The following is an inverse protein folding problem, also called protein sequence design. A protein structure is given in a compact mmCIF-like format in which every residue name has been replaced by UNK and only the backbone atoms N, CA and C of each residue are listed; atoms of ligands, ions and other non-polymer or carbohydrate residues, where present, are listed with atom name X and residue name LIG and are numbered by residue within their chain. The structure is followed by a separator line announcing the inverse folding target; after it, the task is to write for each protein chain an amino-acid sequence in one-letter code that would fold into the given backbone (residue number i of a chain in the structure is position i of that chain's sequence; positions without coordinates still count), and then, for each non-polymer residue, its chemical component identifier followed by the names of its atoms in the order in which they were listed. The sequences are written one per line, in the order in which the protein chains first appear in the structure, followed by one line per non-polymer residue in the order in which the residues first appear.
data_IF_207723614374
#
_entry.id   IF_207723614374
#
_cell.length_a   1.000
_cell.length_b   1.000
_cell.length_c   1.000
_cell.angle_alpha   90.00
_cell.angle_beta   90.00
_cell.angle_gamma   90.00
#
_symmetry.space_group_name_H-M   'P 1'
#
loop_
_entity.id
_entity.type
_entity.pdbx_description
1 polymer ?
#
# COMPACT_ATOMS: atom_id res chain seq x y z
N UNK A 1 2.87 23.72 3.64
CA UNK A 1 1.70 22.44 3.89
C UNK A 1 1.84 22.75 2.11
N UNK A 2 1.51 21.12 1.81
CA UNK A 2 1.90 20.80 0.19
C UNK A 2 0.38 20.42 0.26
N UNK A 3 -0.42 20.65 -1.32
CA UNK A 3 -1.88 20.12 -1.79
C UNK A 3 -1.57 19.38 -2.87
N UNK A 4 -0.83 19.11 -3.99
CA UNK A 4 -0.67 18.32 -5.28
C UNK A 4 0.81 17.97 -5.05
N UNK A 5 0.96 17.05 -6.14
CA UNK A 5 2.05 15.74 -6.07
C UNK A 5 3.39 17.24 -6.25
N UNK A 6 2.92 17.94 -7.18
CA UNK A 6 4.11 18.69 -8.31
C UNK A 6 4.44 19.66 -6.99
N UNK A 7 3.39 20.57 -6.28
CA UNK A 7 4.04 21.29 -4.92
C UNK A 7 5.13 20.48 -3.84
N UNK A 8 4.28 19.54 -3.40
CA UNK A 8 5.56 18.49 -2.73
C UNK A 8 6.75 18.38 -3.13
N UNK A 9 7.00 18.53 -4.47
CA UNK A 9 8.32 17.95 -5.22
C UNK A 9 9.09 19.64 -5.45
N UNK A 10 8.59 20.59 -5.56
CA UNK A 10 8.80 21.74 -5.79
C UNK A 10 9.48 22.16 -4.24
N UNK A 11 8.85 22.06 -2.92
CA UNK A 11 8.95 22.55 -1.68
C UNK A 11 10.40 21.16 -1.67
N UNK A 12 9.70 20.04 -1.56
CA UNK A 12 10.98 19.14 -1.38
C UNK A 12 13.04 19.60 -2.08
N UNK A 13 12.56 19.87 -3.18
CA UNK A 13 13.86 20.30 -4.28
C UNK A 13 14.17 21.52 -3.91
N UNK A 14 13.36 22.85 -3.08
CA UNK A 14 13.70 24.00 -2.66
C UNK A 14 13.92 24.26 -2.11
N UNK A 15 13.56 23.67 -0.68
CA UNK A 15 13.56 24.27 0.87
C UNK A 15 14.10 23.01 1.42
N UNK A 16 14.13 21.45 0.70
CA UNK A 16 14.44 20.22 1.59
C UNK A 16 15.54 19.45 0.60
N UNK A 17 16.42 20.07 -0.56
CA UNK A 17 17.45 19.60 -0.74
C UNK A 17 16.67 17.89 -1.47
N UNK A 18 15.55 18.11 -1.77
CA UNK A 18 15.16 16.71 -2.16
C UNK A 18 14.45 15.95 -1.23
N UNK A 19 15.29 16.33 -0.08
CA UNK A 19 14.61 14.98 1.40
C UNK A 19 12.86 15.38 1.82
N UNK A 20 11.97 14.53 0.77
CA UNK A 20 10.77 14.79 1.44
C UNK A 20 10.62 14.35 2.59
N UNK A 21 11.17 13.15 3.51
CA UNK A 21 10.82 13.01 5.07
C UNK A 21 11.33 14.09 5.64
N UNK A 22 11.75 14.87 5.76
CA UNK A 22 12.14 16.38 5.94
C UNK A 22 11.42 17.12 6.36
N UNK A 23 10.50 17.35 4.80
CA UNK A 23 9.14 18.42 4.60
C UNK A 23 7.80 17.71 5.35
N UNK A 24 8.03 16.32 4.99
CA UNK A 24 7.16 15.53 5.99
C UNK A 24 6.82 16.19 7.69
N UNK A 25 7.96 16.15 8.12
CA UNK A 25 8.64 16.28 9.24
C UNK A 25 8.20 17.26 9.63
N UNK A 26 8.31 18.55 8.89
CA UNK A 26 8.09 20.10 8.80
C UNK A 26 6.82 20.25 8.96
N UNK A 27 5.69 19.98 8.06
CA UNK A 27 4.52 19.80 7.91
C UNK A 27 3.70 19.17 8.98
N UNK A 28 4.24 17.99 9.99
CA UNK A 28 3.50 17.15 11.36
C UNK A 28 3.83 18.43 12.54
N UNK A 29 4.92 18.65 12.58
CA UNK A 29 4.55 19.75 13.16
C UNK A 29 4.37 21.23 12.86
N UNK A 30 4.10 21.58 12.42
CA UNK A 30 2.92 23.06 11.25
C UNK A 30 1.76 22.70 11.62
N UNK A 31 1.13 21.30 11.54
CA UNK A 31 0.04 20.69 11.34
C UNK A 31 -0.68 20.27 12.87
N UNK A 32 0.21 19.92 13.89
CA UNK A 32 0.41 20.04 14.76
C UNK A 32 0.47 20.22 15.91
N UNK A 33 1.62 20.33 16.54
CA UNK A 33 2.08 21.36 16.83
C UNK A 33 3.10 20.47 17.59
N UNK A 34 3.27 19.19 17.52
CA UNK A 34 3.93 18.25 18.08
C UNK A 34 5.15 18.21 17.40
N UNK A 35 5.74 18.05 18.88
CA UNK A 35 7.83 18.20 18.50
C UNK A 35 8.27 17.44 17.91
N UNK A 36 9.08 17.29 17.33
CA UNK A 36 10.23 16.30 16.25
C UNK A 36 10.15 14.92 17.03
N UNK A 37 10.73 15.00 18.66
CA UNK A 37 10.67 13.49 19.31
C UNK A 37 9.42 12.86 19.22
N UNK A 38 8.38 13.67 19.31
CA UNK A 38 7.08 13.21 19.50
C UNK A 38 6.87 11.98 18.32
N UNK A 39 6.57 13.36 17.07
CA UNK A 39 6.42 12.83 15.85
C UNK A 39 6.84 11.37 15.52
N UNK A 40 8.40 11.36 15.87
CA UNK A 40 9.85 10.57 15.56
C UNK A 40 8.87 9.20 16.66
N UNK A 41 8.42 9.30 18.04
CA UNK A 41 8.20 8.05 18.64
C UNK A 41 6.99 7.53 18.59
N UNK A 42 6.11 8.11 17.77
CA UNK A 42 4.88 7.87 16.79
C UNK A 42 4.63 6.97 15.67
N UNK A 43 5.79 7.56 14.71
CA UNK A 43 6.53 6.59 13.83
C UNK A 43 7.17 5.31 13.74
N UNK A 44 8.09 5.40 15.24
CA UNK A 44 8.59 4.25 16.04
C UNK A 44 7.62 2.97 16.10
N UNK A 45 6.88 3.37 16.67
CA UNK A 45 5.32 2.68 17.14
C UNK A 45 4.96 1.98 15.55
N UNK A 46 4.25 2.74 14.52
CA UNK A 46 4.12 2.37 13.41
C UNK A 46 4.88 0.97 12.69
N UNK A 47 6.33 1.64 12.91
CA UNK A 47 7.30 0.71 12.01
C UNK A 47 7.64 -0.72 13.02
N UNK A 48 7.34 -0.62 14.19
CA UNK A 48 7.29 -1.65 15.19
C UNK A 48 6.02 -2.97 14.79
N UNK A 49 5.34 -2.24 14.55
CA UNK A 49 3.69 -2.81 14.38
C UNK A 49 3.74 -3.31 13.28
N UNK A 50 3.98 -2.66 11.78
CA UNK A 50 4.52 -3.30 10.58
C UNK A 50 5.95 -4.46 10.40
N UNK A 51 6.69 -4.38 11.44
CA UNK A 51 7.39 -5.67 11.37
C UNK A 51 6.97 -6.76 12.15
N UNK A 52 6.44 -6.37 12.77
CA UNK A 52 5.86 -7.13 13.78
C UNK A 52 4.50 -7.94 13.11
N UNK A 53 3.84 -7.28 12.23
CA UNK A 53 2.88 -7.63 11.62
C UNK A 53 2.60 -8.95 10.36
N UNK A 54 4.12 -8.61 9.96
CA UNK A 54 4.80 -9.65 8.53
C UNK A 54 5.11 -10.69 9.50
N UNK A 55 6.01 -10.94 10.46
CA UNK A 55 6.67 -11.74 11.22
C UNK A 55 5.30 -13.01 11.84
N UNK A 56 4.26 -11.87 12.67
CA UNK A 56 3.29 -12.55 12.88
C UNK A 56 2.45 -13.38 12.43
N UNK A 57 2.45 -12.85 11.06
CA UNK A 57 1.13 -13.21 9.18
C UNK A 57 1.78 -14.49 9.02
N UNK A 58 3.16 -14.99 9.09
CA UNK A 58 3.78 -16.28 8.65
C UNK A 58 4.03 -17.31 9.12
N UNK A 59 2.85 -17.38 9.25
CA UNK A 59 2.05 -19.27 9.49
C UNK A 59 0.77 -19.56 8.99
N UNK A 60 0.45 -20.99 9.27
CA UNK A 60 -0.68 -21.87 8.03
C UNK A 60 -2.09 -21.27 9.19
N UNK A 61 -1.99 -20.60 10.42
CA UNK A 61 -3.17 -20.70 10.34
C UNK A 61 -4.29 -19.61 9.86
N UNK A 62 -5.17 -20.33 10.25
CA UNK A 62 -6.55 -19.50 9.38
C UNK A 62 -7.34 -18.65 10.22
N UNK A 63 -8.29 -17.37 9.15
CA UNK A 63 -8.74 -16.96 9.64
C UNK A 63 -10.12 -17.50 9.89
N UNK A 64 -10.67 -16.83 10.89
CA UNK A 64 -12.08 -16.94 11.54
C UNK A 64 -13.06 -17.47 10.59
N UNK A 65 -13.41 -16.96 9.28
CA UNK A 65 -14.05 -17.56 8.56
C UNK A 65 -13.46 -18.77 7.16
N UNK A 66 -12.24 -19.04 7.89
CA UNK A 66 -11.40 -20.03 6.65
C UNK A 66 -11.44 -19.79 5.73
N UNK A 67 -11.47 -18.36 5.14
CA UNK A 67 -11.16 -18.14 3.55
C UNK A 67 -9.71 -17.93 3.04
N UNK A 68 -9.00 -17.26 4.54
CA UNK A 68 -7.60 -17.11 4.07
C UNK A 68 -7.04 -17.48 5.05
N UNK A 69 -5.40 -18.14 4.87
CA UNK A 69 -4.39 -18.27 5.87
C UNK A 69 -3.40 -19.46 5.13
N UNK A 70 -2.21 -19.18 5.52
CA UNK A 70 -1.81 -20.10 5.17
C UNK A 70 -1.01 -19.85 3.52
N UNK A 71 -1.36 -18.74 2.82
CA UNK A 71 -1.23 -18.71 1.65
C UNK A 71 0.75 -18.08 1.47
N UNK A 72 0.81 -17.43 2.56
CA UNK A 72 1.91 -15.97 2.96
C UNK A 72 3.16 -17.74 3.27
N UNK A 73 3.14 -18.71 3.93
CA UNK A 73 3.43 -20.07 4.20
C UNK A 73 3.98 -20.83 2.99
N UNK A 74 2.81 -21.04 2.19
CA UNK A 74 3.12 -21.77 0.97
C UNK A 74 3.83 -20.94 0.05
N UNK A 75 3.83 -19.62 -0.06
CA UNK A 75 4.74 -19.11 -0.88
C UNK A 75 6.15 -18.92 0.02
N UNK A 76 6.16 -18.61 0.80
CA UNK A 76 7.76 -18.86 1.58
C UNK A 76 8.23 -20.43 0.96
N UNK A 77 7.56 -21.27 1.44
CA UNK A 77 7.94 -22.61 0.66
C UNK A 77 8.39 -22.56 -0.75
N UNK A 78 7.56 -21.79 -1.56
CA UNK A 78 8.23 -21.94 -2.86
C UNK A 78 9.30 -21.34 -3.24
N UNK A 79 9.14 -20.14 -2.77
CA UNK A 79 10.72 -19.63 -2.64
C UNK A 79 11.51 -20.14 -2.51
N UNK A 80 12.22 -20.46 -1.01
CA UNK A 80 12.86 -21.72 -0.02
C UNK A 80 13.20 -22.41 -1.75
N UNK A 81 12.23 -23.28 -2.44
CA UNK A 81 12.34 -24.68 -3.30
C UNK A 81 13.44 -23.88 -4.95
N UNK A 82 13.76 -22.42 -4.71
CA UNK A 82 14.64 -21.83 -5.55
C UNK A 82 14.16 -21.70 -7.46
N UNK A 83 12.67 -22.43 -7.43
CA UNK A 83 12.88 -22.61 -8.50
C UNK A 83 11.49 -21.38 -8.98
N UNK A 84 11.82 -19.92 -8.83
CA UNK A 84 10.97 -18.91 -8.42
C UNK A 84 10.84 -18.23 -9.75
N UNK A 85 9.97 -17.79 -10.58
CA UNK A 85 9.68 -17.00 -11.78
C UNK A 85 10.28 -15.85 -11.60
N UNK A 86 9.78 -15.07 -10.70
CA UNK A 86 9.70 -13.47 -10.02
C UNK A 86 11.05 -13.43 -9.39
N UNK A 87 11.93 -12.09 -9.18
CA UNK A 87 12.91 -12.05 -8.25
C UNK A 87 12.74 -12.56 -7.26
N UNK A 88 13.76 -12.51 -6.29
CA UNK A 88 13.54 -12.53 -4.53
C UNK A 88 12.85 -11.94 -3.80
N UNK A 89 13.32 -10.55 -4.41
CA UNK A 89 12.92 -9.43 -3.38
C UNK A 89 11.52 -9.05 -3.02
N UNK A 90 10.96 -9.40 -5.06
CA UNK A 90 9.48 -8.60 -5.44
C UNK A 90 8.65 -9.96 -4.68
N UNK A 91 8.84 -10.90 -4.91
CA UNK A 91 8.31 -12.21 -4.43
C UNK A 91 8.49 -12.46 -2.67
N UNK A 92 9.34 -12.22 -1.92
CA UNK A 92 9.45 -11.57 -0.70
C UNK A 92 8.66 -10.56 -0.06
N UNK A 93 8.52 -9.63 -0.55
CA UNK A 93 7.33 -8.44 -0.78
C UNK A 93 6.23 -8.99 -0.87
N UNK A 94 6.00 -9.76 -2.31
CA UNK A 94 4.50 -10.55 -1.79
C UNK A 94 3.90 -11.15 -1.14
N UNK A 95 5.10 -12.15 -0.63
CA UNK A 95 4.80 -12.95 0.72
C UNK A 95 4.61 -12.08 2.07
N UNK A 96 5.04 -11.23 2.17
CA UNK A 96 4.83 -10.37 3.31
C UNK A 96 3.72 -9.56 3.25
N UNK A 97 3.43 -8.83 2.47
CA UNK A 97 2.21 -8.38 1.86
C UNK A 97 1.04 -9.54 2.26
N UNK A 98 0.92 -10.97 1.59
CA UNK A 98 0.20 -12.09 2.17
C UNK A 98 -0.01 -11.78 3.77
N UNK A 99 1.10 -12.37 4.58
CA UNK A 99 1.70 -12.41 5.82
C UNK A 99 0.61 -11.14 6.74
N UNK A 100 1.14 -10.06 6.34
CA UNK A 100 0.49 -8.95 7.32
C UNK A 100 -1.15 -8.77 6.91
N UNK A 101 -1.79 -9.62 5.63
CA UNK A 101 -2.95 -9.19 5.58
C UNK A 101 -3.92 -10.66 6.05
N UNK A 102 -3.23 -11.57 6.51
CA UNK A 102 -3.86 -12.59 7.23
C UNK A 102 -3.45 -12.34 8.40
N UNK A 103 -2.62 -11.85 8.95
CA UNK A 103 -2.60 -11.71 10.31
C UNK A 103 -3.74 -10.49 10.46
N UNK A 104 -4.31 -9.61 9.58
CA UNK A 104 -5.06 -8.50 9.92
C UNK A 104 -6.72 -9.25 9.76
N UNK A 105 -6.73 -10.00 8.96
CA UNK A 105 -8.47 -11.18 8.86
C UNK A 105 -8.16 -11.89 9.88
N UNK A 106 -6.75 -12.51 10.57
CA UNK A 106 -7.13 -12.76 11.90
C UNK A 106 -7.68 -11.99 13.47
N UNK A 107 -7.95 -10.64 13.01
CA UNK A 107 -7.97 -9.97 13.91
C UNK A 107 -6.77 -9.25 14.59
N UNK A 108 -5.75 -9.43 13.77
CA UNK A 108 -4.30 -9.08 14.52
C UNK A 108 -3.83 -7.30 14.79
N UNK A 109 -3.50 -7.13 15.30
CA UNK A 109 -2.75 -5.66 15.09
C UNK A 109 -1.97 -5.07 13.88
N UNK A 110 -2.71 -4.34 13.41
CA UNK A 110 -1.97 -3.84 11.79
C UNK A 110 -1.86 -2.61 11.76
N UNK A 111 -1.13 -1.55 11.24
CA UNK A 111 -0.82 0.04 10.41
C UNK A 111 -1.97 -0.16 9.14
N UNK A 112 -2.92 0.71 9.61
CA UNK A 112 -4.13 0.91 8.49
C UNK A 112 -2.77 1.98 7.83
N UNK A 113 -2.90 1.80 5.79
CA UNK A 113 -2.24 2.12 4.94
C UNK A 113 -2.92 2.06 3.70
N UNK A 114 -3.10 2.81 3.42
CA UNK A 114 -3.93 4.32 4.18
C UNK A 114 -5.40 3.60 5.22
N UNK A 115 -5.86 2.03 4.53
CA UNK A 115 -6.51 1.41 5.43
C UNK A 115 -6.40 -0.07 6.02
N UNK A 116 -7.18 -0.70 6.72
CA UNK A 116 -6.81 -1.90 7.53
C UNK A 116 -7.17 -2.93 5.83
N UNK A 117 -7.59 -2.63 4.88
CA UNK A 117 -7.70 -3.36 3.84
C UNK A 117 -6.32 -3.70 3.18
N UNK A 118 -5.82 -2.51 2.90
CA UNK A 118 -4.62 -2.09 1.98
C UNK A 118 -3.07 -2.25 2.92
N UNK A 119 -3.32 -3.02 4.68
CA UNK A 119 -2.50 -2.83 5.32
C UNK A 119 -1.16 -3.44 4.88
N UNK A 120 -1.37 -4.40 4.06
CA UNK A 120 -0.02 -5.16 3.62
C UNK A 120 1.23 -4.63 3.14
N UNK A 121 0.49 -3.43 1.98
CA UNK A 121 1.48 -2.80 1.19
C UNK A 121 2.69 -2.18 1.41
N UNK A 122 2.51 -1.37 2.61
CA UNK A 122 3.76 -0.24 3.06
C UNK A 122 4.90 -1.11 3.45
N UNK A 123 4.05 -1.90 5.09
CA UNK A 123 5.07 -2.73 5.25
C UNK A 123 5.96 -3.76 4.91
N UNK A 124 4.97 -4.51 4.10
CA UNK A 124 5.63 -5.20 2.88
C UNK A 124 6.85 -5.32 1.94
N UNK A 125 6.48 -3.55 1.34
CA UNK A 125 7.86 -3.06 0.45
C UNK A 125 8.49 -2.54 1.33
N UNK A 126 8.55 -1.88 2.50
CA UNK A 126 9.52 -1.06 3.21
C UNK A 126 10.38 -3.32 4.06
N UNK A 127 9.52 -3.93 4.52
CA UNK A 127 10.80 -5.17 4.75
C UNK A 127 11.39 -5.41 3.57
N UNK A 128 10.89 -5.77 2.48
CA UNK A 128 11.76 -6.62 1.66
C UNK A 128 12.68 -5.01 0.86
N UNK A 129 12.84 -3.81 0.77
CA UNK A 129 13.66 -2.41 1.13
C UNK A 129 14.65 -3.14 1.95
N UNK A 130 14.42 -3.09 3.20
CA UNK A 130 15.27 -3.16 4.58
C UNK A 130 16.24 -4.22 4.32
N UNK A 131 16.00 -5.37 3.86
CA UNK A 131 16.97 -6.23 3.20
C UNK A 131 17.86 -5.96 2.08
N UNK A 132 16.92 -5.75 1.03
CA UNK A 132 17.62 -5.20 -0.16
C UNK A 132 18.49 -3.88 -0.24
N UNK A 133 18.44 -3.14 0.20
CA UNK A 133 18.64 -1.72 0.36
C UNK A 133 20.26 -1.76 1.88
N UNK A 134 20.32 -2.64 2.54
CA UNK A 134 20.81 -2.15 3.52
C UNK A 134 20.16 -0.94 4.85
N UNK A 135 18.87 -0.67 4.51
CA UNK A 135 18.24 0.75 5.14
C UNK A 135 18.72 0.83 6.41
N UNK A 136 19.01 1.36 6.89
CA UNK A 136 19.51 2.20 8.12
C UNK A 136 18.10 2.17 9.49
N UNK A 137 18.43 2.25 10.62
CA UNK A 137 16.92 2.39 11.00
C UNK A 137 16.33 3.82 10.87
N UNK A 138 17.12 4.67 10.95
CA UNK A 138 16.38 6.22 10.93
C UNK A 138 16.11 6.44 9.08
N UNK A 139 16.70 5.62 8.20
CA UNK A 139 16.51 5.28 6.56
C UNK A 139 14.51 4.79 6.50
N UNK A 140 14.73 3.43 7.70
CA UNK A 140 12.99 3.04 7.99
C UNK A 140 11.96 4.15 7.94
N UNK A 141 12.91 5.07 9.67
CA UNK A 141 11.67 6.07 9.46
C UNK A 141 10.84 7.06 8.55
N UNK A 142 12.18 7.24 8.25
CA UNK A 142 12.23 8.45 6.68
C UNK A 142 11.54 7.85 5.39
N UNK A 143 11.68 6.27 5.05
CA UNK A 143 10.59 5.95 4.63
C UNK A 143 8.78 6.06 4.52
N UNK A 144 8.83 5.79 5.61
CA UNK A 144 7.28 6.08 6.19
C UNK A 144 6.75 7.40 6.31
N UNK A 145 7.51 7.90 6.58
CA UNK A 145 7.37 9.88 6.47
C UNK A 145 7.29 10.33 4.69
N UNK A 146 7.99 9.48 3.96
CA UNK A 146 7.71 9.82 2.65
C UNK A 146 6.74 9.23 2.21
N UNK A 147 6.30 7.81 2.62
CA UNK A 147 5.13 7.63 2.21
C UNK A 147 4.06 8.20 2.65
N UNK A 148 4.30 8.57 4.58
CA UNK A 148 3.10 9.54 4.25
C UNK A 148 2.83 11.32 3.70
N UNK A 149 3.73 11.86 3.38
CA UNK A 149 3.55 12.79 2.58
C UNK A 149 2.76 12.41 1.35
N UNK A 150 3.47 11.79 0.54
CA UNK A 150 2.64 11.52 -0.54
C UNK A 150 1.34 10.83 -0.80
N UNK A 151 0.48 10.30 0.25
CA UNK A 151 -0.44 9.89 1.23
C UNK A 151 -1.40 11.07 1.31
N UNK A 152 -0.48 11.75 2.21
CA UNK A 152 -1.29 12.82 2.27
C UNK A 152 -2.09 14.00 0.69
N UNK A 153 -1.43 13.67 0.01
CA UNK A 153 -1.31 14.30 -1.26
C UNK A 153 -3.36 13.82 -1.80
N UNK A 154 -2.78 12.01 -2.56
CA UNK A 154 -3.97 11.51 -2.69
C UNK A 154 -4.93 11.50 -1.95
N UNK A 155 -5.29 11.20 -0.52
CA UNK A 155 -5.94 11.69 0.58
C UNK A 155 -6.84 12.82 0.65
N UNK A 156 -6.41 13.97 0.03
CA UNK A 156 -6.45 15.50 0.27
C UNK A 156 -7.17 15.70 -1.21
N UNK A 157 -6.93 14.96 -2.57
CA UNK A 157 -7.73 15.24 -3.63
C UNK A 157 -8.04 14.27 -4.48
N UNK A 158 -8.10 13.00 -3.62
CA UNK A 158 -8.96 11.64 -4.07
C UNK A 158 -9.79 11.40 -3.17
N UNK A 159 -10.41 9.94 -3.03
CA UNK A 159 -10.81 9.03 -1.62
C UNK A 159 -9.74 8.04 -1.86
N UNK A 160 -9.43 7.40 -0.43
CA UNK A 160 -8.78 6.48 0.33
C UNK A 160 -9.31 5.45 0.95
N UNK A 161 -10.41 5.41 0.39
CA UNK A 161 -11.95 4.23 1.33
C UNK A 161 -12.24 3.54 -0.18
N UNK A 162 -12.64 2.29 0.56
CA UNK A 162 -12.68 1.13 -0.63
C UNK A 162 -14.54 1.61 -1.06
N UNK A 163 -14.96 1.89 0.17
CA UNK A 163 -16.13 2.32 -0.05
C UNK A 163 -16.94 3.18 -0.64
N UNK A 164 -15.50 4.37 -0.71
CA UNK A 164 -15.91 5.17 -1.82
C UNK A 164 -15.70 5.25 -3.32
N UNK A 165 -14.12 4.82 -2.88
CA UNK A 165 -13.31 5.19 -4.55
C UNK A 165 -13.33 3.65 -4.84
N UNK A 166 -13.44 2.86 -4.53
CA UNK A 166 -13.36 1.49 -4.83
C UNK A 166 -11.59 0.75 -4.29
N UNK A 167 -11.24 -0.08 -4.65
CA UNK A 167 -9.83 -0.85 -4.31
C UNK A 167 -8.43 0.01 -4.71
N UNK A 168 -8.69 0.81 -6.08
CA UNK A 168 -7.72 1.80 -6.68
C UNK A 168 -7.71 2.80 -5.35
N UNK A 169 -8.24 3.36 -4.62
CA UNK A 169 -8.73 3.79 -3.57
C UNK A 169 -7.58 3.63 -2.50
N UNK A 170 -7.88 2.48 -1.83
CA UNK A 170 -7.16 1.57 -1.04
C UNK A 170 -5.62 1.01 -1.13
N UNK A 171 -5.95 0.05 -1.73
CA UNK A 171 -4.68 -0.40 -2.69
C UNK A 171 -3.64 -0.20 -3.03
N UNK A 172 -4.61 0.69 -4.12
CA UNK A 172 -3.68 1.88 -5.49
C UNK A 172 -3.05 2.85 -4.56
N UNK A 173 -3.52 3.53 -3.70
CA UNK A 173 -2.75 4.44 -2.89
C UNK A 173 -1.93 4.14 -2.28
N UNK A 174 -2.30 3.07 -1.39
CA UNK A 174 -0.98 2.09 -0.71
C UNK A 174 -0.08 1.52 -1.66
N UNK A 175 -0.38 0.96 -2.82
CA UNK A 175 0.92 0.63 -3.77
C UNK A 175 1.59 1.98 -3.91
N UNK A 176 0.49 2.56 -4.35
CA UNK A 176 1.63 4.30 -4.81
C UNK A 176 2.49 4.79 -3.68
N UNK A 177 1.82 4.97 -2.81
CA UNK A 177 3.04 5.50 -1.16
C UNK A 177 4.04 4.73 -1.74
N UNK A 178 4.00 3.30 -1.56
CA UNK A 178 5.09 2.80 -1.03
C UNK A 178 6.13 2.69 -2.06
N UNK A 179 5.71 2.51 -3.60
CA UNK A 179 6.38 2.81 -4.91
C UNK A 179 7.01 4.29 -4.98
N UNK A 180 6.66 5.46 -4.32
CA UNK A 180 7.36 6.81 -3.91
C UNK A 180 8.53 6.48 -2.87
N UNK A 181 7.73 6.07 -1.67
CA UNK A 181 8.95 5.83 -0.56
C UNK A 181 10.29 4.98 -1.22
N UNK A 182 9.97 3.86 -1.69
CA UNK A 182 10.68 3.04 -2.21
C UNK A 182 11.60 3.73 -3.47
N UNK A 183 10.97 4.47 -4.24
CA UNK A 183 12.02 5.03 -5.26
C UNK A 183 13.15 6.41 -4.31
N UNK A 184 12.75 7.09 -3.51
CA UNK A 184 13.25 7.98 -2.56
C UNK A 184 14.65 7.17 -2.06
N UNK A 185 14.23 5.64 -1.17
CA UNK A 185 14.98 4.91 -0.37
C UNK A 185 16.05 4.37 -1.60
N UNK A 186 15.97 4.48 -2.70
CA UNK A 186 16.69 3.47 -3.34
C UNK A 186 17.61 5.04 -4.08
N UNK A 187 17.27 6.40 -3.61
CA UNK A 187 18.82 7.40 -4.25
C UNK A 187 17.68 8.39 -5.60
N UNK A 188 16.41 7.49 -6.08
CA UNK A 188 15.75 8.34 -6.70
C UNK A 188 15.00 10.18 -5.56
N UNK A 189 15.32 10.52 -6.95
CA UNK A 189 14.58 12.57 -7.01
C UNK A 189 13.18 12.11 -6.27
N UNK A 190 12.62 13.34 -5.47
CA UNK A 190 11.31 13.66 -5.44
C UNK A 190 10.47 13.86 -7.28
N UNK A 191 10.73 13.98 -7.75
CA UNK A 191 10.16 13.60 -9.44
C UNK A 191 10.41 12.26 -9.85
N UNK A 192 11.41 11.96 -9.72
CA UNK A 192 11.20 10.10 -9.78
C UNK A 192 9.97 10.00 -9.45
N UNK A 193 9.95 9.87 -7.65
CA UNK A 193 9.23 9.40 -6.61
C UNK A 193 7.50 9.77 -7.37
N UNK A 194 7.31 10.95 -8.46
CA UNK A 194 6.05 11.32 -8.45
C UNK A 194 5.81 10.42 -9.64
N UNK A 195 6.71 10.11 -10.12
CA UNK A 195 6.48 8.90 -11.76
C UNK A 195 6.04 7.41 -11.28
N UNK A 196 6.68 7.19 -10.43
CA UNK A 196 6.32 5.85 -10.03
C UNK A 196 4.86 6.06 -8.91
N UNK A 197 4.34 6.66 -8.22
CA UNK A 197 2.94 7.02 -8.37
C UNK A 197 2.28 7.36 -9.21
N UNK A 198 2.35 8.40 -10.51
CA UNK A 198 1.56 7.88 -11.70
C UNK A 198 1.81 6.75 -12.38
N UNK A 199 2.56 5.39 -12.51
CA UNK A 199 2.65 4.30 -13.05
C UNK A 199 1.47 3.24 -12.19
N UNK A 200 2.17 3.28 -10.89
CA UNK A 200 0.92 2.66 -10.29
C UNK A 200 -0.84 2.80 -10.52
N UNK A 201 -1.02 4.13 -10.16
CA UNK A 201 -1.94 4.62 -9.99
C UNK A 201 -2.94 4.38 -11.65
N UNK A 202 -1.90 4.48 -12.73
CA UNK A 202 -2.95 4.54 -13.78
C UNK A 202 -2.74 3.23 -14.19
N UNK A 203 -2.15 1.89 -13.06
CA UNK A 203 -2.03 0.63 -13.62
C UNK A 203 -3.56 -0.16 -12.68
N UNK A 204 -3.70 0.86 -11.51
CA UNK A 204 -5.24 0.40 -10.88
C UNK A 204 -5.98 0.98 -11.34
N UNK A 205 -6.57 1.85 -11.75
CA UNK A 205 -8.00 2.49 -12.09
C UNK A 205 -8.45 1.87 -12.56
N UNK A 206 -9.92 2.36 -12.30
CA UNK A 206 -10.91 1.07 -12.26
C UNK A 206 -10.93 -0.26 -10.98
N UNK A 207 -10.00 -0.47 -10.49
CA UNK A 207 -9.74 -1.22 -9.34
C UNK A 207 -11.22 -1.28 -8.46
N UNK A 208 -11.92 -2.05 -8.70
CA UNK A 208 -13.30 -2.05 -8.15
C UNK A 208 -13.53 -3.10 -6.29
N UNK A 209 -13.95 -2.56 -5.34
CA UNK A 209 -14.41 -3.20 -4.19
C UNK A 209 -15.51 -4.25 -3.98
N UNK A 210 -15.02 -5.64 -4.21
CA UNK A 210 -16.00 -6.24 -3.97
C UNK A 210 -15.52 -7.57 -3.14
N UNK A 211 -15.54 -7.22 -1.73
CA UNK A 211 -14.88 -8.94 -1.23
C UNK A 211 -16.10 -9.49 -0.56
N UNK A 212 -15.48 -11.02 -1.28
CA UNK A 212 -16.74 -12.24 -0.42
C UNK A 212 -17.03 -11.89 0.92
N UNK A 213 -18.29 -12.02 0.93
CA UNK A 213 -19.15 -12.45 2.27
C UNK A 213 -18.63 -10.92 3.35
N UNK A 214 -18.30 -9.85 2.61
CA UNK A 214 -18.08 -8.48 2.82
C UNK A 214 -16.45 -8.63 4.16
N UNK A 215 -15.65 -9.64 3.68
CA UNK A 215 -14.71 -9.77 4.48
C UNK A 215 -13.50 -9.20 3.89
N UNK A 216 -12.41 -8.76 4.78
CA UNK A 216 -11.63 -8.07 4.05
C UNK A 216 -10.44 -9.10 4.03
N UNK A 217 -10.35 -10.51 3.12
CA UNK A 217 -9.93 -11.35 2.84
C UNK A 217 -9.63 -11.54 1.45
N UNK A 218 -11.43 -12.34 0.78
CA UNK A 218 -11.21 -12.51 -0.55
C UNK A 218 -11.73 -11.71 -1.25
N UNK A 219 -10.66 -10.35 -2.21
CA UNK A 219 -9.99 -10.67 -3.06
C UNK A 219 -8.55 -10.18 -1.94
N UNK A 220 -8.74 -9.48 -1.21
CA UNK A 220 -7.78 -8.18 -0.32
C UNK A 220 -6.70 -8.64 -0.23
N UNK A 221 -6.53 -9.99 0.23
CA UNK A 221 -5.22 -10.32 0.82
C UNK A 221 -4.42 -10.51 -0.66
N UNK A 222 -4.91 -10.92 -1.91
CA UNK A 222 -4.24 -10.97 -3.29
C UNK A 222 -3.65 -9.80 -3.72
N UNK A 223 -4.67 -8.80 -3.66
CA UNK A 223 -4.45 -7.27 -4.35
C UNK A 223 -3.31 -6.69 -3.45
N UNK A 224 -2.95 -6.90 -1.86
CA UNK A 224 -2.04 -6.77 -1.45
C UNK A 224 -0.75 -7.04 -1.95
N UNK A 225 -0.54 -8.43 -1.87
CA UNK A 225 0.54 -9.35 -2.88
C UNK A 225 1.05 -8.72 -4.50
N UNK A 226 -0.10 -7.80 -5.03
CA UNK A 226 0.12 -7.93 -6.46
C UNK A 226 0.41 -6.03 -5.93
N UNK A 227 -0.34 -5.66 -5.14
CA UNK A 227 0.05 -4.19 -4.80
C UNK A 227 1.89 -3.69 -4.49
N UNK A 228 2.28 -5.02 -3.56
CA UNK A 228 3.53 -4.54 -3.36
C UNK A 228 4.50 -4.97 -4.71
N UNK A 229 4.08 -5.84 -4.91
CA UNK A 229 5.22 -6.02 -6.54
C UNK A 229 4.65 -5.42 -7.81
N UNK A 230 3.75 -4.66 -7.67
CA UNK A 230 3.70 -3.05 -8.13
C UNK A 230 4.49 -2.18 -7.98
N UNK A 231 4.67 -1.72 -6.59
CA UNK A 231 5.26 -0.78 -6.01
C UNK A 231 6.62 -0.92 -6.24
N UNK A 232 7.26 -2.24 -6.73
CA UNK A 232 8.88 -2.40 -7.22
C UNK A 232 8.80 -2.32 -8.11
N UNK A 233 8.38 -2.90 -9.13
CA UNK A 233 8.30 -2.70 -10.62
C UNK A 233 8.28 -0.89 -11.23
N UNK A 234 7.23 -0.21 -10.16
CA UNK A 234 7.09 1.05 -10.69
C UNK A 234 8.25 1.76 -10.09
N UNK A 235 9.22 1.60 -9.01
CA UNK A 235 10.17 2.21 -8.71
C UNK A 235 11.53 2.26 -9.53
N UNK A 236 11.89 0.96 -10.18
CA UNK A 236 12.74 0.74 -11.10
C UNK A 236 12.58 1.04 -12.37
N UNK A 237 10.89 1.42 -12.53
CA UNK A 237 10.43 2.01 -14.14
C UNK A 237 11.05 3.53 -14.16
N UNK A 238 10.98 4.14 -12.35
CA UNK A 238 11.14 5.55 -12.13
C UNK A 238 12.72 5.58 -12.37
N UNK A 239 12.68 5.12 -11.08
CA UNK A 239 14.90 4.81 -11.30
C UNK A 239 15.39 4.99 -12.81
N UNK A 240 14.86 4.21 -13.64
CA UNK A 240 15.73 3.92 -15.05
C UNK A 240 14.92 5.40 -15.73
N UNK A 241 14.42 6.41 -15.43
CA UNK A 241 14.49 7.40 -16.35
C UNK A 241 13.09 7.46 -16.58
N UNK A 242 12.44 6.44 -16.56
CA UNK A 242 10.81 6.25 -17.44
C UNK A 242 9.82 7.34 -16.71
N UNK A 243 9.02 7.89 -17.64
CA UNK A 243 8.22 9.22 -17.49
C UNK A 243 6.65 9.44 -17.68
N UNK A 244 5.86 9.44 -16.96
CA UNK A 244 4.52 9.55 -17.55
C UNK A 244 4.38 10.55 -18.12
N UNK A 245 3.66 10.09 -18.92
CA UNK A 245 2.87 11.43 -20.57
C UNK A 245 1.79 12.27 -19.76
N UNK A 246 1.43 12.09 -18.77
CA UNK A 246 0.00 12.35 -17.56
C UNK A 246 0.51 12.98 -16.54
N UNK A 247 0.56 14.33 -15.66
CA UNK A 247 0.99 14.26 -14.92
C UNK A 247 0.24 13.89 -13.55
N UNK A 248 1.23 13.52 -12.78
CA UNK A 248 1.09 12.92 -11.31
C UNK A 248 -0.59 13.18 -11.29
N UNK A 249 -0.73 14.89 -10.48
CA UNK A 249 -2.15 15.43 -10.17
C UNK A 249 -2.82 15.25 -11.16
N UNK A 250 -3.13 15.19 -12.22
CA UNK A 250 -4.44 14.60 -13.00
C UNK A 250 -4.50 13.10 -13.32
N UNK A 251 -3.78 12.08 -12.77
CA UNK A 251 -3.87 10.64 -12.56
C UNK A 251 -4.62 10.49 -11.49
N UNK A 252 -3.98 11.30 -10.19
CA UNK A 252 -5.04 11.52 -9.01
C UNK A 252 -6.56 11.90 -9.56
N UNK A 253 -6.43 13.20 -9.77
CA UNK A 253 -7.85 13.25 -9.94
C UNK A 253 -8.37 12.77 -10.70
N UNK A 254 -7.69 11.68 -12.25
CA UNK A 254 -8.44 10.80 -12.87
C UNK A 254 -9.57 9.84 -12.30
N UNK A 255 -8.02 9.24 -11.22
CA UNK A 255 -8.62 7.88 -9.81
C UNK A 255 -9.69 8.59 -9.20
N UNK A 256 -10.04 9.81 -8.77
CA UNK A 256 -11.31 10.02 -8.09
C UNK A 256 -12.45 10.05 -9.07
N UNK A 257 -12.31 10.76 -10.02
CA UNK A 257 -13.68 11.21 -11.26
C UNK A 257 -13.99 9.31 -11.41
N UNK A 258 -13.12 8.38 -11.61
CA UNK A 258 -13.60 6.89 -12.14
C UNK A 258 -14.01 6.33 -10.79
N UNK A 259 -13.68 6.62 -9.46
CA UNK A 259 -14.29 5.87 -8.03
C UNK A 259 -15.63 6.96 -7.99
N UNK A 260 -15.46 8.15 -8.17
CA UNK A 260 -16.92 8.76 -8.04
C UNK A 260 -18.19 8.31 -9.13
N UNK A 261 -17.62 7.97 -9.89
CA UNK A 261 -18.64 7.65 -11.16
C UNK A 261 -18.55 5.87 -10.97
N UNK A 262 -17.71 5.11 -10.15
CA UNK A 262 -18.18 3.45 -10.09
C UNK A 262 -19.62 3.41 -9.85
N UNK A 263 -20.34 2.60 -10.36
CA UNK A 263 -21.30 1.96 -9.42
C UNK A 263 -21.05 1.18 -7.80
N UNK A 264 -22.36 1.82 -7.48
CA UNK A 264 -22.55 1.45 -6.01
C UNK A 264 -22.65 -0.46 -5.51
N UNK A 265 -22.98 -1.00 -6.40
CA UNK A 265 -22.70 -2.84 -6.27
C UNK A 265 -21.00 -3.00 -6.33
N UNK A 266 -20.00 -2.11 -6.95
CA UNK A 266 -18.67 -2.42 -7.33
C UNK A 266 -18.17 -1.30 -6.35
N UNK A 267 -18.30 -0.85 -5.43
CA UNK A 267 -17.76 -0.63 -4.25
C UNK A 267 -18.37 -1.55 -3.03
N UNK A 268 -17.45 -1.40 -1.87
CA UNK A 268 -17.62 -2.29 -0.96
C UNK A 268 -18.89 -2.50 -0.39
N UNK A 269 -20.08 -3.02 -1.06
CA UNK A 269 -21.62 -3.25 -0.40
C UNK A 269 -21.21 -4.79 -0.52
N UNK A 270 -20.74 -5.68 -1.37
CA UNK A 270 -20.67 -7.25 -1.99
C UNK A 270 -21.95 -7.15 -2.35
N UNK A 271 -22.30 -6.10 -3.40
CA UNK A 271 -23.92 -6.85 -3.98
C UNK A 271 -23.00 -7.28 -5.82
N UNK A 272 -21.96 -6.69 -5.76
CA UNK A 272 -21.29 -7.04 -7.37
C UNK A 272 -20.18 -8.03 -7.34
N UNK A 273 -19.29 -7.88 -8.63
CA UNK A 273 -18.15 -8.83 -8.71
C UNK A 273 -17.86 -10.02 -8.61
N UNK A 274 -16.96 -10.16 -7.62
CA UNK A 274 -16.38 -11.73 -6.77
C UNK A 274 -17.83 -12.35 -6.03
N UNK A 275 -18.06 -11.24 -4.74
CA UNK A 275 -19.27 -11.61 -3.90
C UNK A 275 -20.40 -12.60 -4.27
N UNK A 276 -20.80 -11.60 -5.52
CA UNK A 276 -22.40 -12.49 -6.24
C UNK A 276 -21.87 -13.50 -7.16
N UNK A 277 -21.17 -13.83 -7.40
CA UNK A 277 -20.22 -14.97 -8.00
C UNK A 277 -20.67 -16.62 -7.54
N UNK A 278 -21.31 -18.06 -8.36
CA UNK A 278 -21.95 -18.64 -7.23
C UNK A 278 -21.73 -19.40 -6.26
N UNK A 279 -19.92 -19.12 -6.16
CA UNK A 279 -19.00 -19.51 -5.25
C UNK A 279 -19.12 -18.81 -4.22
N UNK A 280 -18.86 -17.58 -4.13
CA UNK A 280 -19.02 -16.16 -3.19
C UNK A 280 -20.18 -16.04 -2.57
N UNK A 281 -21.62 -16.41 -3.07
CA UNK A 281 -22.57 -16.41 -2.99
C UNK A 281 -22.66 -17.99 -1.77
N UNK A 282 -22.40 -18.70 -2.16
CA UNK A 282 -22.31 -19.96 -1.68
C UNK A 282 -21.32 -19.74 -0.24
N UNK A 283 -20.12 -19.56 -0.26
CA UNK A 283 -19.40 -19.37 1.32
C UNK A 283 -20.35 -18.30 1.73
N UNK A 284 -20.11 -17.32 1.30
CA UNK A 284 -21.11 -16.14 2.12
C UNK A 284 -22.40 -16.86 3.49
N UNK A 285 -23.54 -17.82 2.86
CA UNK A 285 -24.26 -18.30 3.33
C UNK A 285 -23.29 -19.39 4.74
N UNK A 286 -22.26 -20.44 3.93
CA UNK A 286 -21.79 -21.25 4.70
C UNK A 286 -21.07 -20.63 5.88
N UNK A 287 -20.36 -19.38 6.12
CA UNK A 287 -19.79 -18.10 7.06
C UNK A 287 -21.22 -18.05 8.05
N UNK A 288 -22.25 -17.79 7.36
CA UNK A 288 -23.27 -16.49 8.11
C UNK A 288 -24.18 -17.44 8.18
N UNK A 289 -24.90 -18.70 7.68
CA UNK A 289 -25.73 -19.24 7.97
C UNK A 289 -27.05 -19.41 7.52
N UNK A 290 -27.18 -18.78 6.59
CA UNK A 290 -28.03 -17.93 5.75
C UNK A 290 -28.24 -19.16 4.48
#
# INVERSE_FOLDING_TARGET
MFYSIKELVEQADLDFQGNVAELMITTEFELTGREREEVFLLMERNLEVMKASVQLGLNENKSRSGLTGGDAAKLDHYIENGKTLSDYTILSAARNAIAVNEHNAKMGLVCATPTAGSAGCLPSVLTAAIEKLDLSHEQQLDFLFAAGAFGLVIANNASISGAEGGCQAEVGSASAMSAAALTLAAGGTPYQASQAIAFVIKNMLGLICDPVAGLVEVPCVKRNAMGASFAFIAADMALAGIESKIPVDEVIDAMYQVGASMPTAFRETAEGGLATTPTGRRLQKEIFGE
#
